data_IF_405636254391
#
_entry.id   IF_405636254391
#
_cell.length_a   1.000
_cell.length_b   1.000
_cell.length_c   1.000
_cell.angle_alpha   90.00
_cell.angle_beta   90.00
_cell.angle_gamma   90.00
#
_symmetry.space_group_name_H-M   'P 1'
#
loop_
_entity.id
_entity.type
_entity.pdbx_description
1 polymer ?
#
# COMPACT_ATOMS: atom_id res chain seq x y z
N UNK A 1 7.27 -8.73 39.64
CA UNK A 1 8.15 -9.75 38.65
C UNK A 1 7.17 -9.40 37.18
N UNK A 2 7.94 -8.53 36.46
CA UNK A 2 7.62 -8.42 34.88
C UNK A 2 7.65 -9.77 33.85
N UNK A 3 6.59 -10.26 33.64
CA UNK A 3 6.72 -11.09 32.83
C UNK A 3 7.17 -10.84 31.19
N UNK A 4 8.33 -10.43 30.88
CA UNK A 4 8.84 -10.09 29.43
C UNK A 4 8.18 -10.97 28.82
N UNK A 5 6.83 -10.72 28.14
CA UNK A 5 6.67 -11.32 26.38
C UNK A 5 7.59 -11.22 25.72
N UNK A 6 8.04 -12.48 25.49
CA UNK A 6 8.56 -12.74 24.33
C UNK A 6 8.53 -12.62 23.15
N UNK A 7 8.40 -10.65 22.83
CA UNK A 7 7.69 -10.23 21.57
C UNK A 7 8.64 -11.10 20.17
N UNK A 8 7.78 -11.02 19.09
CA UNK A 8 8.22 -11.86 18.03
C UNK A 8 9.33 -10.76 17.35
N UNK A 9 10.73 -11.26 17.09
CA UNK A 9 11.49 -10.48 17.03
C UNK A 9 11.81 -10.82 15.04
N UNK A 10 12.16 -9.59 14.43
CA UNK A 10 12.88 -10.24 13.08
C UNK A 10 13.54 -10.96 13.24
N UNK A 11 14.15 -12.10 12.75
CA UNK A 11 14.88 -12.87 12.36
C UNK A 11 16.20 -12.28 11.73
N UNK A 12 16.06 -11.29 10.82
CA UNK A 12 17.33 -11.18 9.80
C UNK A 12 17.06 -9.47 9.54
N UNK A 13 18.09 -8.79 9.23
CA UNK A 13 17.87 -7.57 8.93
C UNK A 13 17.40 -7.36 7.37
N UNK A 14 17.34 -8.53 6.92
CA UNK A 14 17.03 -8.46 5.27
C UNK A 14 15.46 -8.96 5.63
N UNK A 15 14.84 -9.81 6.22
CA UNK A 15 13.49 -9.62 6.98
C UNK A 15 12.85 -8.25 7.05
N UNK A 16 13.37 -7.79 8.00
CA UNK A 16 12.77 -6.17 8.23
C UNK A 16 13.26 -5.56 7.30
N UNK A 17 13.94 -4.61 6.62
CA UNK A 17 13.82 -4.49 5.03
C UNK A 17 12.94 -4.71 4.25
N UNK A 18 12.69 -6.15 3.37
CA UNK A 18 11.81 -6.23 3.26
C UNK A 18 10.49 -6.34 3.64
N UNK A 19 9.82 -6.02 5.01
CA UNK A 19 8.80 -5.82 5.43
C UNK A 19 8.08 -4.68 5.37
N UNK A 20 9.50 -3.91 5.80
CA UNK A 20 9.48 -2.27 6.07
C UNK A 20 9.09 -1.92 4.05
N UNK A 21 9.52 -2.40 3.35
CA UNK A 21 9.48 -1.95 2.11
C UNK A 21 7.84 -2.74 1.27
N UNK A 22 7.73 -3.66 1.91
CA UNK A 22 6.07 -4.18 1.93
C UNK A 22 5.15 -3.55 2.00
N UNK A 23 5.06 -2.51 3.36
CA UNK A 23 4.38 -2.24 4.25
C UNK A 23 4.54 -0.58 3.51
N UNK A 24 5.55 -0.19 2.88
CA UNK A 24 5.59 0.83 2.09
C UNK A 24 4.86 0.71 0.66
N UNK A 25 5.32 -0.19 -0.03
CA UNK A 25 4.72 -0.31 -1.33
C UNK A 25 3.41 -0.66 -1.47
N UNK A 26 2.22 -0.49 -1.38
CA UNK A 26 0.92 -0.88 -0.98
C UNK A 26 0.47 -1.08 -2.74
N UNK A 27 -0.58 -1.20 -2.56
CA UNK A 27 -1.89 -1.42 -3.93
C UNK A 27 -1.92 -0.10 -3.86
N UNK A 28 -2.00 0.97 -3.54
CA UNK A 28 -2.13 2.62 -3.55
C UNK A 28 -1.00 3.17 -4.54
N UNK A 29 0.38 2.86 -4.56
CA UNK A 29 1.20 3.09 -5.17
C UNK A 29 1.40 2.35 -6.37
N UNK A 30 0.99 1.19 -6.71
CA UNK A 30 0.92 0.65 -7.88
C UNK A 30 -0.52 1.39 -9.00
N UNK A 31 -2.13 0.94 -8.01
CA UNK A 31 -2.79 1.10 -8.52
C UNK A 31 -3.49 3.13 -9.00
N UNK A 32 -3.48 3.67 -8.00
CA UNK A 32 -3.79 5.17 -7.18
C UNK A 32 -2.57 6.33 -8.13
N UNK A 33 -1.15 5.51 -7.46
CA UNK A 33 -0.11 6.75 -7.56
C UNK A 33 0.33 7.27 -9.59
N UNK A 34 -0.20 6.17 -10.26
CA UNK A 34 0.30 6.27 -11.51
C UNK A 34 -1.14 7.35 -12.13
N UNK A 35 -2.42 7.18 -11.50
CA UNK A 35 -3.22 8.44 -12.03
C UNK A 35 -2.99 9.80 -11.58
N UNK A 36 -2.89 9.78 -10.13
CA UNK A 36 -2.05 10.60 -9.34
C UNK A 36 -1.18 11.78 -10.09
N UNK A 37 -0.02 11.13 -10.51
CA UNK A 37 1.28 11.67 -11.17
C UNK A 37 0.58 12.09 -12.22
N UNK A 38 -0.33 11.38 -13.28
CA UNK A 38 -0.87 12.31 -14.39
C UNK A 38 -1.43 13.15 -14.42
N UNK A 39 -2.56 13.24 -13.36
CA UNK A 39 -3.31 13.99 -13.68
C UNK A 39 -3.18 15.71 -12.37
N UNK A 40 -1.81 15.70 -11.90
CA UNK A 40 -1.21 16.65 -10.99
C UNK A 40 -0.40 17.25 -11.09
N UNK A 41 0.20 17.00 -13.04
CA UNK A 41 1.46 17.47 -13.75
C UNK A 41 2.81 16.54 -13.63
N UNK A 42 2.56 15.85 -13.79
CA UNK A 42 3.57 14.68 -14.42
C UNK A 42 4.67 14.63 -13.11
N UNK A 43 5.79 14.79 -14.15
CA UNK A 43 7.06 15.11 -13.68
C UNK A 43 7.16 16.11 -12.88
N UNK A 44 6.44 17.34 -12.58
CA UNK A 44 6.54 18.46 -11.52
C UNK A 44 6.02 17.73 -9.68
N UNK A 45 4.66 17.13 -10.71
CA UNK A 45 4.21 16.34 -9.06
C UNK A 45 5.21 15.37 -8.92
N UNK A 46 5.81 14.72 -9.39
CA UNK A 46 6.58 13.62 -8.87
C UNK A 46 8.14 14.03 -8.16
N UNK A 47 8.47 15.58 -8.52
CA UNK A 47 9.49 15.75 -8.12
C UNK A 47 8.96 16.58 -6.48
N UNK A 48 7.84 17.21 -6.27
CA UNK A 48 7.50 17.65 -5.19
C UNK A 48 6.97 16.48 -4.70
N UNK A 49 6.31 15.56 -4.62
CA UNK A 49 5.95 14.15 -4.12
C UNK A 49 7.40 13.86 -3.23
N UNK A 50 8.45 13.47 -3.75
CA UNK A 50 9.53 13.04 -3.68
C UNK A 50 10.31 13.77 -2.84
N UNK A 51 9.95 15.40 -2.43
CA UNK A 51 10.60 16.25 -1.71
C UNK A 51 9.41 16.11 -0.28
N UNK A 52 8.39 15.97 -0.44
CA UNK A 52 7.52 15.49 0.75
C UNK A 52 7.75 14.33 1.02
N UNK A 53 8.15 13.53 1.01
CA UNK A 53 8.60 12.05 1.57
C UNK A 53 10.43 12.40 2.32
N UNK A 54 10.57 12.64 1.31
CA UNK A 54 11.99 13.49 2.46
C UNK A 54 11.74 14.38 3.20
N UNK A 55 10.94 15.44 3.38
CA UNK A 55 11.05 16.19 4.48
C UNK A 55 10.34 16.02 5.07
N UNK A 56 9.03 15.61 4.87
CA UNK A 56 8.06 14.99 6.11
C UNK A 56 8.04 13.77 6.44
N UNK A 57 7.70 12.90 5.24
CA UNK A 57 7.80 11.63 5.60
C UNK A 57 8.73 10.86 6.67
N UNK A 58 9.93 11.51 6.36
CA UNK A 58 11.15 10.92 7.04
C UNK A 58 11.08 11.23 8.49
N UNK A 59 10.99 12.71 8.80
CA UNK A 59 10.80 13.21 10.34
C UNK A 59 9.47 12.70 10.99
N UNK A 60 8.32 12.42 10.21
CA UNK A 60 7.52 11.60 10.89
C UNK A 60 7.88 10.07 11.44
N UNK A 61 8.43 9.34 10.23
CA UNK A 61 8.47 8.16 10.48
C UNK A 61 9.61 7.52 11.81
N UNK A 62 10.51 8.89 11.97
CA UNK A 62 11.63 8.88 12.56
C UNK A 62 11.13 9.08 14.06
N UNK A 63 10.38 10.06 14.39
CA UNK A 63 9.08 10.45 15.62
C UNK A 63 8.68 9.08 16.10
N UNK A 64 8.08 8.22 15.23
CA UNK A 64 7.30 7.18 15.54
C UNK A 64 8.40 5.99 16.05
N UNK A 65 9.60 5.68 15.28
CA UNK A 65 10.20 4.86 15.73
C UNK A 65 10.96 5.36 17.05
N UNK A 66 11.02 6.64 17.29
CA UNK A 66 11.80 6.77 18.69
C UNK A 66 10.53 6.75 19.55
N UNK A 67 9.16 6.84 19.00
CA UNK A 67 7.85 6.51 20.30
C UNK A 67 8.10 4.65 20.45
N UNK A 68 8.20 4.12 19.33
CA UNK A 68 8.46 2.55 19.63
C UNK A 68 9.28 1.71 20.21
N UNK A 69 10.46 2.64 19.64
CA UNK A 69 11.70 2.07 20.60
C UNK A 69 11.68 1.99 22.16
N UNK A 70 10.93 3.48 22.56
CA UNK A 70 11.15 3.71 24.13
C UNK A 70 9.72 2.99 24.74
N UNK A 71 9.00 3.30 24.38
CA UNK A 71 8.13 2.26 24.84
C UNK A 71 7.64 0.42 24.95
N UNK A 72 8.52 -0.25 23.72
CA UNK A 72 8.32 -1.00 23.75
C UNK A 72 6.62 -2.05 23.68
N UNK A 73 5.47 -1.02 23.15
CA UNK A 73 4.30 -1.17 23.85
C UNK A 73 3.50 -1.35 22.31
N UNK A 74 2.17 -2.02 22.05
CA UNK A 74 1.37 -1.94 21.17
C UNK A 74 1.24 0.07 21.07
N UNK A 75 0.52 -0.19 19.95
CA UNK A 75 0.42 1.55 19.50
C UNK A 75 -0.23 2.24 20.95
N UNK A 76 -1.34 1.97 21.63
CA UNK A 76 -2.31 2.25 22.59
C UNK A 76 -1.32 2.97 23.65
N UNK A 77 -0.38 1.74 24.33
CA UNK A 77 0.49 1.50 25.08
C UNK A 77 1.56 2.46 24.94
N UNK A 78 2.24 2.46 23.76
CA UNK A 78 3.36 3.46 23.30
C UNK A 78 2.96 4.92 23.61
N UNK A 79 2.05 5.61 23.26
CA UNK A 79 1.30 6.70 23.42
C UNK A 79 0.69 6.62 24.80
N UNK A 80 0.26 5.92 25.50
CA UNK A 80 0.09 5.95 27.31
C UNK A 80 1.60 5.86 27.80
N UNK A 81 2.43 5.74 27.82
CA UNK A 81 4.16 5.61 28.22
C UNK A 81 4.41 7.00 28.28
N UNK A 82 3.71 7.56 27.34
CA UNK A 82 4.71 9.13 27.11
C UNK A 82 3.98 9.92 28.18
N UNK A 83 2.30 10.22 28.26
CA UNK A 83 1.38 10.54 28.55
C UNK A 83 -0.02 9.96 28.35
N UNK A 84 -0.87 9.36 29.95
CA UNK A 84 -2.03 9.31 29.82
C UNK A 84 -3.37 9.52 28.81
N UNK A 85 -3.25 10.44 29.12
CA UNK A 85 -4.07 11.94 27.99
C UNK A 85 -3.67 11.18 26.63
N UNK A 86 -2.36 11.15 26.02
CA UNK A 86 -2.05 11.06 24.77
C UNK A 86 -2.63 9.60 24.13
N UNK A 87 -3.26 8.29 24.91
CA UNK A 87 -3.48 7.14 24.85
C UNK A 87 -4.62 7.03 23.83
N UNK A 88 -5.47 8.11 23.47
CA UNK A 88 -6.67 8.19 22.39
C UNK A 88 -5.81 7.80 21.35
N UNK A 89 -4.67 9.26 21.17
CA UNK A 89 -4.12 8.57 19.58
C UNK A 89 -3.61 7.51 19.50
N UNK A 90 -2.98 6.66 20.22
CA UNK A 90 -3.04 5.48 20.08
C UNK A 90 -3.92 4.66 19.97
N UNK A 91 -5.14 4.76 20.37
CA UNK A 91 -6.75 4.41 19.79
C UNK A 91 -7.20 4.26 18.56
N UNK A 92 -6.87 6.05 17.97
CA UNK A 92 -7.25 6.30 16.81
C UNK A 92 -6.55 5.64 15.78
N UNK A 93 -5.64 5.52 15.98
CA UNK A 93 -4.41 4.47 15.25
C UNK A 93 -4.43 3.12 14.83
N UNK A 94 -4.91 2.80 15.82
CA UNK A 94 -5.82 1.35 15.64
C UNK A 94 -7.14 1.29 14.82
N UNK A 95 -7.56 1.80 15.12
CA UNK A 95 -9.18 2.15 14.71
C UNK A 95 -8.62 2.70 12.98
N UNK A 96 -7.77 3.72 12.60
CA UNK A 96 -7.78 3.74 11.17
C UNK A 96 -6.87 2.39 10.54
N UNK A 97 -6.15 1.66 11.00
CA UNK A 97 -5.55 0.49 10.77
C UNK A 97 -6.87 -0.84 10.68
N UNK A 98 -7.42 -0.42 11.21
CA UNK A 98 -9.03 -1.46 11.60
C UNK A 98 -10.06 -0.64 10.07
N UNK A 99 -9.92 0.10 9.93
CA UNK A 99 -10.72 0.68 8.79
C UNK A 99 -9.87 0.62 7.22
N UNK A 100 -9.01 0.63 7.67
CA UNK A 100 -8.04 0.44 5.93
C UNK A 100 -8.12 -1.03 5.85
N UNK A 101 -8.03 -1.95 7.13
CA UNK A 101 -8.18 -3.38 6.41
C UNK A 101 -9.45 -3.63 6.34
N UNK A 102 -10.60 -3.69 6.47
CA UNK A 102 -11.81 -3.28 5.98
C UNK A 102 -11.59 -3.18 3.91
N UNK A 103 -11.17 -1.57 3.78
CA UNK A 103 -11.19 -1.73 2.55
C UNK A 103 -10.11 -2.54 1.68
N UNK A 104 -8.70 -2.52 2.44
CA UNK A 104 -7.74 -3.42 1.65
C UNK A 104 -8.31 -4.59 1.29
N UNK A 105 -8.78 -5.45 2.22
CA UNK A 105 -9.78 -6.77 2.24
C UNK A 105 -10.69 -6.79 0.85
N UNK A 106 -11.50 -6.05 0.15
CA UNK A 106 -11.92 -5.57 -1.08
C UNK A 106 -11.39 -5.52 -2.07
N UNK A 107 -10.29 -4.71 -1.93
CA UNK A 107 -9.40 -4.35 -3.27
C UNK A 107 -8.43 -5.44 -3.14
N UNK A 108 -8.21 -6.44 -2.36
CA UNK A 108 -7.34 -7.62 -2.39
C UNK A 108 -7.80 -8.47 -3.17
N UNK A 109 -9.19 -8.65 -2.47
CA UNK A 109 -9.93 -9.66 -3.31
C UNK A 109 -10.58 -9.48 -4.71
N UNK A 110 -10.59 -8.57 -4.59
CA UNK A 110 -10.66 -8.08 -6.42
C UNK A 110 -9.38 -8.07 -7.49
N UNK A 111 -7.86 -8.10 -6.49
CA UNK A 111 -6.76 -8.23 -6.95
C UNK A 111 -6.51 -10.60 -7.22
N UNK A 112 -7.27 -10.80 -6.37
CA UNK A 112 -7.65 -12.18 -6.57
C UNK A 112 -8.82 -12.67 -7.49
N UNK A 113 -9.63 -12.29 -7.47
CA UNK A 113 -10.69 -12.15 -8.39
C UNK A 113 -9.91 -12.11 -10.14
N UNK A 114 -9.17 -10.91 -10.24
CA UNK A 114 -8.77 -10.88 -11.11
C UNK A 114 -7.57 -12.02 -11.87
N UNK A 115 -6.90 -12.83 -10.84
CA UNK A 115 -5.86 -14.19 -11.18
C UNK A 115 -6.99 -15.09 -11.75
N UNK A 116 -7.29 -15.08 -10.72
CA UNK A 116 -8.63 -16.34 -11.45
C UNK A 116 -9.13 -15.96 -12.64
N UNK A 117 -9.64 -14.66 -12.78
CA UNK A 117 -10.31 -14.40 -14.25
C UNK A 117 -9.33 -14.40 -15.43
N UNK A 118 -8.01 -13.84 -15.08
CA UNK A 118 -7.68 -13.80 -16.60
C UNK A 118 -6.81 -15.39 -16.82
N UNK A 119 -7.03 -16.46 -15.41
CA UNK A 119 -7.02 -18.05 -16.19
C UNK A 119 -7.74 -19.11 -16.40
N UNK A 120 -8.94 -18.95 -15.64
CA UNK A 120 -10.50 -18.96 -16.00
C UNK A 120 -11.45 -18.08 -17.16
N UNK A 121 -11.46 -16.72 -16.97
CA UNK A 121 -12.69 -15.86 -17.72
C UNK A 121 -11.97 -15.08 -18.67
N UNK A 122 -10.81 -15.65 -19.45
CA UNK A 122 -10.12 -14.42 -20.18
C UNK A 122 -10.60 -13.88 -21.06
N UNK A 123 -11.03 -14.59 -21.78
CA UNK A 123 -12.29 -14.14 -22.58
C UNK A 123 -13.16 -13.20 -22.69
N UNK A 124 -13.37 -12.75 -21.00
CA UNK A 124 -14.81 -12.24 -20.86
C UNK A 124 -14.18 -11.07 -20.40
N UNK A 125 -12.96 -10.70 -20.29
CA UNK A 125 -11.59 -9.73 -19.25
C UNK A 125 -11.44 -8.69 -20.77
N UNK A 126 -10.98 -9.84 -21.31
CA UNK A 126 -10.36 -9.00 -22.90
C UNK A 126 -11.60 -8.30 -23.62
N UNK A 127 -12.68 -9.04 -23.86
CA UNK A 127 -13.40 -8.47 -24.46
C UNK A 127 -14.06 -7.15 -24.14
N UNK A 128 -14.61 -7.09 -23.03
CA UNK A 128 -14.95 -5.80 -22.44
C UNK A 128 -14.30 -5.32 -20.67
N UNK A 129 -13.46 -5.29 -20.77
CA UNK A 129 -12.47 -4.80 -19.60
C UNK A 129 -13.54 -4.01 -18.48
N UNK A 130 -14.24 -2.85 -18.96
CA UNK A 130 -15.02 -2.14 -18.10
C UNK A 130 -16.29 -2.58 -17.47
N UNK A 131 -16.70 -3.94 -18.58
CA UNK A 131 -18.29 -4.17 -18.29
C UNK A 131 -17.90 -5.43 -17.18
N UNK A 132 -16.43 -5.74 -17.38
CA UNK A 132 -15.84 -6.78 -16.31
C UNK A 132 -15.98 -6.39 -15.05
N UNK A 133 -15.20 -5.47 -14.65
CA UNK A 133 -14.81 -4.53 -13.50
C UNK A 133 -16.28 -4.35 -12.84
N UNK A 134 -16.89 -3.15 -13.75
CA UNK A 134 -18.66 -3.12 -13.57
C UNK A 134 -19.43 -3.96 -13.15
N UNK A 135 -19.56 -5.05 -13.76
CA UNK A 135 -19.92 -6.55 -13.18
C UNK A 135 -19.64 -6.72 -11.85
N UNK A 136 -18.69 -6.86 -11.86
CA UNK A 136 -17.33 -7.64 -10.40
C UNK A 136 -17.79 -6.24 -9.34
N UNK A 137 -18.15 -5.07 -9.54
CA UNK A 137 -19.02 -3.97 -8.22
C UNK A 137 -20.51 -4.00 -8.25
N UNK A 138 -21.16 -4.89 -9.47
CA UNK A 138 -22.80 -4.81 -8.86
C UNK A 138 -23.14 -4.61 -10.06
N UNK A 139 -22.98 -4.61 -11.09
CA UNK A 139 -23.83 -3.64 -11.94
C UNK A 139 -24.94 -4.36 -12.58
N UNK A 140 -24.86 -5.88 -12.61
CA UNK A 140 -25.39 -6.89 -13.12
C UNK A 140 -26.46 -7.50 -12.04
N UNK A 141 -26.22 -6.83 -10.74
CA UNK A 141 -26.84 -7.78 -9.27
C UNK A 141 -26.01 -7.76 -8.45
N UNK A 142 -26.32 -8.25 -6.93
CA UNK A 142 -25.17 -8.81 -6.25
C UNK A 142 -24.13 -9.50 -6.59
N UNK A 143 -23.04 -8.67 -6.77
CA UNK A 143 -21.94 -9.76 -6.92
C UNK A 143 -20.80 -10.36 -5.86
N UNK A 144 -21.49 -11.52 -5.64
CA UNK A 144 -21.17 -12.25 -4.90
C UNK A 144 -19.67 -12.86 -4.90
N UNK A 145 -19.01 -12.94 -6.12
CA UNK A 145 -17.60 -13.49 -6.31
C UNK A 145 -16.71 -11.82 -5.69
N UNK A 146 -17.33 -11.04 -6.47
CA UNK A 146 -16.54 -9.79 -6.17
C UNK A 146 -16.13 -9.14 -4.64
N UNK A 147 -17.59 -9.35 -4.22
CA UNK A 147 -17.89 -8.43 -2.80
C UNK A 147 -17.36 -9.51 -1.74
N UNK A 148 -17.71 -10.62 -1.60
CA UNK A 148 -17.59 -11.68 -0.88
C UNK A 148 -16.49 -12.87 -0.48
N UNK A 149 -16.84 -13.51 -1.81
CA UNK A 149 -15.61 -14.54 -1.97
C UNK A 149 -14.10 -14.15 -1.83
N UNK A 150 -14.05 -13.95 -2.71
CA UNK A 150 -12.42 -13.31 -2.88
C UNK A 150 -11.86 -12.87 -1.77
N UNK A 151 -12.52 -11.48 -1.37
CA UNK A 151 -12.48 -10.82 0.05
C UNK A 151 -12.51 -11.90 1.05
N UNK A 152 -13.01 -12.43 1.32
CA UNK A 152 -13.44 -13.43 2.19
C UNK A 152 -11.94 -14.34 2.73
N UNK A 153 -11.92 -15.00 1.09
CA UNK A 153 -10.62 -15.63 0.80
C UNK A 153 -9.08 -14.76 1.22
N UNK A 154 -9.34 -13.50 0.65
CA UNK A 154 -7.85 -12.50 1.07
C UNK A 154 -8.00 -12.86 2.69
N UNK A 155 -8.82 -12.22 3.24
CA UNK A 155 -8.71 -12.16 4.64
C UNK A 155 -8.39 -13.55 5.01
N UNK A 156 -8.96 -14.42 5.30
CA UNK A 156 -8.03 -15.55 5.82
C UNK A 156 -6.75 -16.16 5.41
N UNK A 157 -6.71 -15.83 4.13
CA UNK A 157 -5.33 -16.08 3.90
C UNK A 157 -4.23 -14.88 4.49
N UNK A 158 -4.76 -13.38 5.00
CA UNK A 158 -3.92 -12.84 5.64
C UNK A 158 -3.90 -13.00 7.10
N UNK A 159 -5.30 -13.12 7.39
CA UNK A 159 -4.99 -14.26 8.86
C UNK A 159 -4.30 -15.27 9.48
N UNK A 160 -4.35 -16.18 8.28
CA UNK A 160 -3.46 -17.31 8.29
C UNK A 160 -1.91 -16.62 8.47
N UNK A 161 -1.31 -15.82 7.46
CA UNK A 161 0.13 -15.49 7.55
C UNK A 161 -0.01 -14.61 9.36
N UNK A 162 -0.97 -13.43 9.52
CA UNK A 162 -0.15 -13.14 10.84
C UNK A 162 -0.80 -14.09 11.94
N UNK A 163 -1.52 -14.95 11.80
CA UNK A 163 -0.98 -15.88 12.69
C UNK A 163 0.00 -16.52 13.43
N UNK A 164 1.42 -16.70 12.14
CA UNK A 164 2.36 -17.09 12.66
C UNK A 164 2.96 -15.68 13.29
N UNK A 165 2.94 -14.17 13.52
CA UNK A 165 3.16 -13.37 13.88
C UNK A 165 4.58 -12.59 13.02
N UNK A 166 5.50 -12.11 13.66
CA UNK A 166 6.22 -11.30 13.02
C UNK A 166 7.38 -12.60 12.10
N UNK A 167 7.24 -13.65 12.45
CA UNK A 167 7.91 -14.65 11.49
C UNK A 167 7.31 -14.75 9.96
N UNK A 168 6.22 -14.84 10.32
CA UNK A 168 5.39 -15.38 9.29
C UNK A 168 5.31 -14.06 8.20
N UNK A 169 5.24 -12.83 8.90
CA UNK A 169 5.06 -11.67 8.08
C UNK A 169 6.85 -11.87 7.59
N UNK A 170 7.97 -12.01 8.01
CA UNK A 170 9.23 -11.55 7.42
C UNK A 170 9.08 -12.83 6.20
N UNK A 171 8.65 -14.23 6.74
CA UNK A 171 8.90 -15.43 5.97
C UNK A 171 7.95 -14.64 4.56
N UNK A 172 6.69 -14.48 4.57
CA UNK A 172 6.12 -13.72 3.40
C UNK A 172 6.87 -12.61 2.30
N UNK A 173 7.21 -11.87 3.08
CA UNK A 173 8.14 -10.85 2.68
C UNK A 173 9.04 -11.29 2.02
N UNK A 174 9.81 -11.82 2.60
CA UNK A 174 11.33 -12.31 1.65
C UNK A 174 10.81 -13.17 0.71
N UNK A 175 9.66 -13.29 0.26
CA UNK A 175 9.69 -13.80 -0.92
C UNK A 175 8.64 -13.06 -2.14
N UNK A 176 7.39 -12.46 -1.22
CA UNK A 176 6.86 -11.60 -2.25
C UNK A 176 6.86 -10.28 -2.69
N UNK A 177 7.95 -9.57 -1.62
CA UNK A 177 8.90 -8.38 -1.99
C UNK A 177 9.54 -9.23 -3.21
N UNK A 178 10.74 -9.80 -3.36
CA UNK A 178 11.31 -10.02 -4.96
C UNK A 178 10.51 -10.20 -5.92
N UNK A 179 9.59 -10.94 -5.68
CA UNK A 179 8.91 -11.26 -7.13
C UNK A 179 8.11 -9.92 -7.30
N UNK A 180 7.69 -8.96 -6.31
CA UNK A 180 7.11 -7.83 -7.09
C UNK A 180 7.91 -7.13 -7.64
N UNK A 181 9.02 -6.74 -7.33
CA UNK A 181 10.04 -6.05 -7.92
C UNK A 181 10.43 -6.41 -9.22
N UNK A 182 10.29 -8.11 -9.42
CA UNK A 182 10.62 -8.45 -10.58
C UNK A 182 9.51 -8.05 -12.07
N UNK A 183 8.27 -8.54 -11.12
CA UNK A 183 6.84 -8.26 -11.85
C UNK A 183 6.84 -6.72 -12.16
N UNK A 184 7.39 -5.49 -11.52
CA UNK A 184 7.36 -4.18 -11.40
C UNK A 184 8.47 -4.25 -12.59
N UNK A 185 9.62 -4.57 -12.84
CA UNK A 185 10.19 -4.09 -13.61
C UNK A 185 10.01 -4.33 -15.24
N UNK A 186 9.62 -5.92 -14.98
CA UNK A 186 8.82 -6.28 -16.16
C UNK A 186 7.80 -5.21 -16.67
N UNK A 187 7.00 -4.77 -16.11
CA UNK A 187 5.98 -3.70 -16.56
C UNK A 187 6.38 -3.06 -16.71
N UNK A 188 7.66 -2.37 -16.32
CA UNK A 188 8.18 -1.25 -16.50
C UNK A 188 8.94 -1.20 -18.06
N UNK A 189 9.63 -2.58 -18.49
CA UNK A 189 10.04 -2.34 -19.57
C UNK A 189 9.22 -2.87 -20.72
N UNK A 190 7.99 -3.38 -20.28
CA UNK A 190 6.75 -3.54 -21.24
C UNK A 190 5.72 -2.03 -22.07
N UNK A 191 6.12 -1.25 -20.99
CA UNK A 191 5.40 0.00 -20.60
C UNK A 191 5.99 0.99 -21.86
N UNK A 192 7.11 1.07 -21.19
CA UNK A 192 8.52 1.61 -22.34
C UNK A 192 7.78 0.58 -24.00
N UNK A 193 8.30 0.04 -23.78
CA UNK A 193 7.63 -0.67 -25.27
C UNK A 193 6.64 -0.34 -26.19
N UNK A 194 5.61 0.16 -25.16
CA UNK A 194 4.48 0.01 -25.88
C UNK A 194 4.34 1.07 -27.11
N UNK A 195 3.54 1.64 -28.22
CA UNK A 195 3.39 2.39 -28.97
C UNK A 195 3.21 3.85 -28.44
N UNK A 196 3.67 5.02 -28.52
CA UNK A 196 3.67 5.93 -27.48
C UNK A 196 3.96 6.19 -26.18
N UNK A 197 4.75 5.60 -26.03
CA UNK A 197 5.70 5.57 -24.82
C UNK A 197 6.40 6.23 -24.67
N UNK A 198 7.01 6.95 -25.55
CA UNK A 198 7.63 8.40 -25.86
C UNK A 198 6.60 9.39 -25.69
N UNK A 199 5.79 9.75 -25.33
CA UNK A 199 4.82 10.84 -25.24
C UNK A 199 4.96 10.72 -23.31
N UNK A 200 4.25 9.60 -22.95
CA UNK A 200 4.14 9.51 -21.64
C UNK A 200 5.49 9.23 -20.99
N UNK A 201 6.22 8.97 -21.39
CA UNK A 201 7.94 9.37 -20.57
C UNK A 201 8.18 10.64 -20.84
N UNK A 202 7.97 11.45 -21.80
CA UNK A 202 8.22 13.12 -21.94
C UNK A 202 7.46 13.47 -20.86
N UNK A 203 6.12 13.31 -20.79
CA UNK A 203 5.71 13.34 -19.48
C UNK A 203 5.77 14.15 -18.52
N UNK A 204 5.96 12.61 -17.97
CA UNK A 204 7.09 12.03 -16.37
C UNK A 204 8.02 12.60 -16.47
N UNK A 205 9.09 12.49 -17.10
CA UNK A 205 10.35 13.70 -17.25
C UNK A 205 10.65 15.12 -17.03
N UNK A 206 9.75 15.34 -18.14
CA UNK A 206 9.72 17.24 -18.26
C UNK A 206 8.76 17.70 -16.85
N UNK A 207 9.39 18.59 -16.39
CA UNK A 207 8.98 19.25 -14.83
C UNK A 207 8.86 20.62 -15.53
N UNK A 208 7.37 20.99 -15.31
CA UNK A 208 6.71 22.29 -15.62
C UNK A 208 6.12 22.43 -14.19
N UNK A 209 6.51 23.60 -13.37
CA UNK A 209 6.04 23.91 -12.26
C UNK A 209 4.21 24.72 -12.55
N UNK A 210 4.26 24.83 -13.90
CA UNK A 210 3.31 25.78 -13.88
C UNK A 210 2.07 25.67 -13.39
N UNK A 211 1.98 23.95 -13.89
CA UNK A 211 0.64 22.61 -13.71
C UNK A 211 0.34 22.34 -12.26
N UNK A 212 1.47 23.17 -11.33
CA UNK A 212 1.19 22.80 -10.16
C UNK A 212 0.82 23.27 -9.22
N UNK A 213 -0.60 23.17 -8.58
CA UNK A 213 -1.33 23.88 -7.91
C UNK A 213 -1.49 23.56 -6.43
N UNK A 214 -2.26 24.23 -6.00
CA UNK A 214 -2.35 23.87 -4.08
C UNK A 214 -2.53 22.17 -3.90
N UNK A 215 -3.73 22.26 -4.55
CA UNK A 215 -4.38 21.01 -4.64
C UNK A 215 -3.22 19.69 -5.20
N UNK A 216 -2.04 19.63 -6.21
CA UNK A 216 -1.59 18.73 -6.11
C UNK A 216 -0.32 18.45 -5.25
N UNK A 217 -0.20 19.78 -4.77
CA UNK A 217 0.79 19.68 -3.21
C UNK A 217 -0.01 18.73 -2.25
N UNK A 218 -1.32 19.27 -2.33
CA UNK A 218 -2.60 18.53 -0.99
C UNK A 218 -2.04 17.15 -1.02
N UNK A 219 -2.53 16.92 -2.27
CA UNK A 219 -2.52 14.99 -3.19
C UNK A 219 -0.87 14.72 -2.87
N UNK A 220 -0.06 15.61 -3.20
CA UNK A 220 1.41 14.93 -2.82
C UNK A 220 1.61 14.73 -1.68
N UNK A 221 1.38 15.57 -0.58
CA UNK A 221 1.36 15.61 0.98
C UNK A 221 0.88 14.23 1.78
N UNK A 222 -0.37 14.18 1.05
CA UNK A 222 -1.36 12.89 1.15
C UNK A 222 -0.84 11.24 0.85
N UNK A 223 -0.08 11.33 -0.10
CA UNK A 223 0.34 10.29 -0.74
C UNK A 223 1.67 9.77 -0.27
N UNK A 224 2.14 10.92 -0.03
CA UNK A 224 3.59 10.45 1.33
C UNK A 224 3.31 10.20 2.25
N UNK A 225 2.32 10.44 3.01
CA UNK A 225 1.71 9.62 4.48
C UNK A 225 1.59 8.36 3.78
N UNK A 226 0.53 8.42 2.80
CA UNK A 226 0.01 6.99 2.58
C UNK A 226 1.26 5.92 2.39
N UNK A 227 2.44 6.39 1.41
CA UNK A 227 3.12 5.59 1.15
C UNK A 227 4.40 5.05 1.74
N UNK A 228 4.45 6.05 2.89
CA UNK A 228 5.16 5.39 4.44
C UNK A 228 4.85 4.97 5.74
N UNK A 229 3.14 4.62 5.06
CA UNK A 229 2.44 3.78 6.11
C UNK A 229 2.25 4.99 7.72
N UNK A 230 2.26 5.86 7.35
CA UNK A 230 2.13 6.67 8.88
C UNK A 230 0.95 7.36 8.82
#
# INVERSE_FOLDING_TARGET
MSTTENRGQFGSKLGFILSAAGSAVGLGNIWKFPGKAYNCGGGAFLLVYIIMVALIGTTVMMAEFTVGRNAHKNALGSFRAISQKWGFAGGLGVLTGFIILCYYCQVGGWTMKYIYAYIAEAKMVYADPTAYFLGMLGANGFPLQGAVIFPLIFLFLTAFILSHGTAGIEKMSKVLMPLLFVLLIGLMIRSCTLPGADAGLKYMLHVDFSTINSNAILVALGQAFFSLSL
#
